data_IF_589363314580
#
_entry.id   IF_589363314580
#
_cell.length_a   1.000
_cell.length_b   1.000
_cell.length_c   1.000
_cell.angle_alpha   90.00
_cell.angle_beta   90.00
_cell.angle_gamma   90.00
#
_symmetry.space_group_name_H-M   'P 1'
#
loop_
_entity.id
_entity.type
_entity.pdbx_description
1 polymer ?
#
# COMPACT_ATOMS: atom_id res chain seq x y z
N UNK A 1 -52.72 4.87 -9.96
CA UNK A 1 -51.60 4.93 -11.19
C UNK A 1 -50.68 6.13 -10.76
N UNK A 2 -49.38 5.77 -9.66
CA UNK A 2 -48.09 4.59 -10.10
C UNK A 2 -47.22 5.67 -9.24
N UNK A 3 -47.10 5.82 -8.26
CA UNK A 3 -45.91 6.31 -7.49
C UNK A 3 -44.29 5.39 -7.25
N UNK A 4 -44.75 4.44 -8.09
CA UNK A 4 -44.01 3.31 -7.62
C UNK A 4 -42.38 2.87 -8.28
N UNK A 5 -42.33 4.59 -8.82
CA UNK A 5 -40.87 4.50 -9.76
C UNK A 5 -39.79 5.30 -9.28
N UNK A 6 -40.14 5.43 -8.04
CA UNK A 6 -38.94 6.52 -6.77
C UNK A 6 -38.29 5.69 -6.31
N UNK A 7 -38.42 4.51 -5.46
CA UNK A 7 -37.32 4.09 -5.21
C UNK A 7 -36.62 3.12 -5.17
N UNK A 8 -36.13 2.69 -6.66
CA UNK A 8 -35.30 2.03 -7.14
C UNK A 8 -33.89 2.98 -8.10
N UNK A 9 -34.72 4.43 -8.03
CA UNK A 9 -33.24 5.37 -8.78
C UNK A 9 -32.82 5.44 -7.31
N UNK A 10 -33.19 5.75 -6.25
CA UNK A 10 -32.27 6.32 -4.81
C UNK A 10 -31.50 5.23 -4.29
N UNK A 11 -32.21 4.03 -4.58
CA UNK A 11 -31.21 2.93 -4.13
C UNK A 11 -29.94 2.91 -4.93
N UNK A 12 -29.82 3.39 -6.61
CA UNK A 12 -29.00 3.25 -7.71
C UNK A 12 -28.29 4.15 -7.26
N UNK A 13 -28.57 5.52 -6.56
CA UNK A 13 -27.87 6.63 -6.36
C UNK A 13 -27.11 6.62 -5.14
N UNK A 14 -27.77 5.93 -4.29
CA UNK A 14 -27.02 5.84 -2.93
C UNK A 14 -25.90 4.83 -3.10
N UNK A 15 -25.95 3.63 -4.04
CA UNK A 15 -24.72 2.79 -3.78
C UNK A 15 -23.91 3.50 -5.36
N UNK A 16 -24.25 4.43 -6.43
CA UNK A 16 -22.88 4.54 -6.84
C UNK A 16 -22.20 6.30 -6.02
N UNK A 17 -22.94 6.96 -4.93
CA UNK A 17 -22.22 7.48 -3.95
C UNK A 17 -21.28 6.83 -3.20
N UNK A 18 -21.74 5.60 -2.61
CA UNK A 18 -20.98 4.79 -1.74
C UNK A 18 -19.38 4.19 -2.35
N UNK A 19 -20.29 3.67 -3.76
CA UNK A 19 -18.19 3.66 -4.86
C UNK A 19 -17.82 4.42 -4.75
N UNK A 20 -17.93 5.95 -5.04
CA UNK A 20 -17.22 7.14 -5.13
C UNK A 20 -16.55 7.39 -3.98
N UNK A 21 -17.12 6.73 -2.39
CA UNK A 21 -16.76 7.40 -1.41
C UNK A 21 -15.58 6.49 -1.40
N UNK A 22 -15.63 5.34 -1.65
CA UNK A 22 -14.33 4.26 -1.29
C UNK A 22 -13.36 4.57 -2.79
N UNK A 23 -13.44 5.52 -3.60
CA UNK A 23 -12.43 5.81 -4.07
C UNK A 23 -11.63 7.12 -4.08
N UNK A 24 -12.14 7.62 -2.72
CA UNK A 24 -11.69 9.16 -2.06
C UNK A 24 -10.94 9.00 -0.99
N UNK A 25 -10.98 7.51 -0.69
CA UNK A 25 -10.27 7.13 0.38
C UNK A 25 -8.37 6.57 0.60
N UNK A 26 -7.61 7.07 1.41
CA UNK A 26 -6.54 7.14 0.88
C UNK A 26 -6.36 5.29 1.95
N UNK A 27 -5.43 4.82 1.41
CA UNK A 27 -5.17 3.40 1.54
C UNK A 27 -3.98 3.37 2.65
N UNK A 28 -3.59 4.05 3.11
CA UNK A 28 -2.57 4.45 4.17
C UNK A 28 -3.42 4.45 5.69
N UNK A 29 -4.12 6.14 6.00
CA UNK A 29 -5.09 6.27 6.52
C UNK A 29 -6.93 6.20 7.03
N UNK A 30 -6.92 5.00 5.51
CA UNK A 30 -8.00 4.62 5.68
C UNK A 30 -9.08 6.06 5.96
N UNK A 31 -9.11 6.96 5.83
CA UNK A 31 -9.88 8.25 5.32
C UNK A 31 -10.07 8.93 4.23
N UNK A 32 -11.10 9.93 3.63
CA UNK A 32 -11.00 10.43 2.62
C UNK A 32 -9.83 11.83 2.52
N UNK A 33 -9.07 11.82 1.51
CA UNK A 33 -7.78 12.09 0.83
C UNK A 33 -7.81 13.65 1.54
N UNK A 34 -6.84 13.86 2.61
CA UNK A 34 -6.40 14.83 3.19
C UNK A 34 -5.14 15.64 2.01
N UNK A 35 -5.18 16.63 1.41
CA UNK A 35 -3.91 17.09 0.69
C UNK A 35 -3.32 16.36 0.02
N UNK A 36 -4.01 15.55 -1.18
CA UNK A 36 -3.75 13.94 -1.80
C UNK A 36 -2.49 14.56 -2.77
N UNK A 37 -1.39 13.83 -2.32
CA UNK A 37 0.02 14.10 -3.77
C UNK A 37 0.03 12.71 -4.39
N UNK A 38 0.48 12.79 -5.53
CA UNK A 38 0.68 11.63 -6.78
C UNK A 38 1.93 11.66 -6.70
N UNK A 39 1.90 9.76 -6.91
CA UNK A 39 3.14 9.36 -6.93
C UNK A 39 3.44 9.12 -8.35
N UNK A 40 4.02 10.10 -8.86
CA UNK A 40 4.81 9.79 -10.30
C UNK A 40 6.03 8.42 -9.86
N UNK A 41 6.17 7.80 -10.86
CA UNK A 41 5.59 7.59 -12.26
C UNK A 41 3.83 6.39 -11.93
N UNK A 42 3.55 6.01 -11.15
CA UNK A 42 2.68 4.86 -10.50
C UNK A 42 1.28 5.94 -10.73
N UNK A 43 1.01 6.94 -10.64
CA UNK A 43 -0.28 7.91 -10.16
C UNK A 43 -1.15 7.52 -9.26
N UNK A 44 -0.35 6.86 -8.11
CA UNK A 44 -1.49 6.63 -7.16
C UNK A 44 -1.67 7.83 -6.64
N UNK A 45 -2.58 8.23 -5.61
CA UNK A 45 -2.73 9.01 -4.63
C UNK A 45 -2.60 8.45 -3.18
N UNK A 46 -2.01 9.48 -2.40
CA UNK A 46 -1.66 9.07 -0.84
C UNK A 46 -1.99 10.70 -0.34
N UNK A 47 -2.25 10.68 1.21
CA UNK A 47 -2.60 12.10 1.75
C UNK A 47 -0.99 12.36 1.88
N UNK A 48 -0.69 13.53 2.32
CA UNK A 48 0.70 14.01 1.95
C UNK A 48 1.71 13.73 3.50
N UNK A 49 0.67 13.67 4.22
CA UNK A 49 1.38 12.91 5.71
C UNK A 49 1.40 11.14 5.99
N UNK A 50 0.46 10.93 5.16
CA UNK A 50 0.95 9.17 4.88
C UNK A 50 2.26 8.98 4.09
N UNK A 51 2.19 9.98 2.82
CA UNK A 51 3.92 10.10 1.83
C UNK A 51 5.05 10.18 2.72
N UNK A 52 4.65 10.93 3.68
CA UNK A 52 5.91 11.32 4.52
C UNK A 52 6.39 10.43 5.32
N UNK A 53 5.16 9.70 5.75
CA UNK A 53 6.28 8.74 7.02
C UNK A 53 6.34 7.70 6.38
N UNK A 54 5.63 7.35 5.09
CA UNK A 54 6.32 6.03 4.77
C UNK A 54 7.80 6.56 4.05
N UNK A 55 8.24 7.14 3.60
CA UNK A 55 9.41 7.69 3.30
C UNK A 55 10.45 8.01 4.65
N UNK A 56 10.18 8.53 5.73
CA UNK A 56 10.79 8.17 6.91
C UNK A 56 11.22 7.17 7.57
N UNK A 57 10.05 6.15 7.17
CA UNK A 57 10.31 4.62 7.24
C UNK A 57 11.08 3.92 6.78
N UNK A 58 10.76 4.64 5.43
CA UNK A 58 12.06 3.64 4.60
C UNK A 58 13.65 4.33 4.43
N UNK A 59 13.59 5.29 5.15
CA UNK A 59 14.98 6.06 5.59
C UNK A 59 15.11 6.49 6.41
N UNK A 60 15.32 5.59 7.11
CA UNK A 60 15.43 5.74 9.00
C UNK A 60 16.87 6.08 9.41
N UNK A 61 17.56 6.57 8.40
CA UNK A 61 19.16 7.16 8.59
C UNK A 61 19.62 8.76 8.10
N UNK A 62 18.25 9.14 6.95
CA UNK A 62 18.77 10.54 6.46
C UNK A 62 17.62 11.35 7.61
N UNK A 63 18.37 12.41 7.96
CA UNK A 63 18.21 13.40 8.93
C UNK A 63 16.91 14.31 8.39
N UNK A 64 15.71 14.22 9.39
CA UNK A 64 14.84 15.47 8.69
C UNK A 64 14.83 17.06 8.14
N UNK A 65 16.41 17.41 8.46
CA UNK A 65 17.01 18.79 8.86
C UNK A 65 18.09 19.00 7.91
N UNK A 66 18.05 19.30 6.45
CA UNK A 66 18.74 20.16 6.43
C UNK A 66 20.63 20.23 5.88
N UNK A 67 20.50 18.91 5.79
CA UNK A 67 22.58 18.72 5.59
C UNK A 67 22.27 18.81 4.16
N UNK A 68 23.81 19.71 4.23
CA UNK A 68 24.49 19.86 2.99
C UNK A 68 24.98 18.47 2.88
N UNK A 69 24.81 17.92 2.17
CA UNK A 69 25.19 16.72 1.14
C UNK A 69 24.68 16.12 0.06
N UNK A 70 25.38 16.62 -1.02
CA UNK A 70 25.11 16.50 -2.39
C UNK A 70 24.28 14.60 -2.81
N UNK A 71 23.26 15.31 -3.46
CA UNK A 71 22.63 14.21 -4.81
C UNK A 71 22.25 12.80 -4.35
N UNK A 72 21.43 12.89 -3.37
CA UNK A 72 20.37 11.43 -2.98
C UNK A 72 19.18 11.98 -2.86
N UNK A 73 18.37 11.92 -3.24
CA UNK A 73 16.85 12.66 -2.79
C UNK A 73 17.02 10.80 -2.51
N UNK A 74 15.88 10.30 -1.40
CA UNK A 74 15.08 9.68 -0.85
C UNK A 74 14.85 8.75 -1.89
N UNK A 75 14.79 7.51 -1.76
CA UNK A 75 13.85 6.51 -2.42
C UNK A 75 12.27 5.99 -1.42
N UNK A 76 11.65 5.52 -2.20
CA UNK A 76 10.53 4.73 -1.12
C UNK A 76 9.63 4.24 -2.39
N UNK A 77 8.97 3.30 -2.01
CA UNK A 77 8.49 2.31 -2.49
C UNK A 77 6.71 2.46 -2.44
N UNK A 78 5.95 2.66 -3.70
CA UNK A 78 4.37 3.08 -3.68
C UNK A 78 3.68 1.73 -2.60
N UNK A 79 3.42 2.15 -1.72
CA UNK A 79 1.84 1.03 -1.21
C UNK A 79 1.31 0.38 -1.91
N UNK A 80 0.58 1.13 -2.74
CA UNK A 80 -0.54 0.60 -3.56
C UNK A 80 -0.11 0.10 -4.51
N UNK A 81 1.27 -0.34 -5.22
CA UNK A 81 1.45 -1.00 -6.57
C UNK A 81 2.81 -1.25 -6.46
N UNK A 82 3.87 -0.87 -5.45
CA UNK A 82 5.00 -0.87 -5.18
C UNK A 82 6.25 -0.39 -6.45
N UNK A 83 5.94 0.38 -6.81
CA UNK A 83 6.64 0.78 -7.62
C UNK A 83 7.82 2.07 -6.99
N UNK A 84 8.83 1.27 -7.39
CA UNK A 84 10.38 2.57 -6.39
C UNK A 84 9.79 3.62 -7.09
N UNK A 85 9.70 4.87 -5.81
CA UNK A 85 9.65 6.40 -6.70
C UNK A 85 11.51 7.11 -6.05
N UNK A 86 12.34 7.55 -7.00
CA UNK A 86 13.23 8.69 -6.20
C UNK A 86 12.72 9.56 -6.14
N UNK A 87 12.92 10.28 -4.98
CA UNK A 87 12.51 12.35 -4.95
C UNK A 87 13.39 12.62 -5.52
N UNK A 88 13.17 14.07 -5.73
CA UNK A 88 14.43 15.07 -5.33
C UNK A 88 14.89 15.68 -4.40
N UNK A 89 15.99 16.62 -4.31
CA UNK A 89 16.01 17.80 -3.24
C UNK A 89 15.35 17.77 -2.65
N UNK A 90 13.75 17.74 -2.75
CA UNK A 90 12.65 18.36 -1.82
C UNK A 90 11.89 17.24 -1.26
N UNK A 91 12.51 16.08 -1.38
CA UNK A 91 11.85 14.97 -1.06
C UNK A 91 10.35 14.84 -1.26
N UNK A 92 9.42 14.22 0.05
CA UNK A 92 8.21 14.08 -0.25
C UNK A 92 7.37 15.67 -0.49
N UNK A 93 7.66 16.47 0.14
CA UNK A 93 7.29 18.03 -0.16
C UNK A 93 7.47 18.44 -1.19
N UNK A 94 8.32 17.80 -2.38
CA UNK A 94 8.21 18.34 -4.12
C UNK A 94 7.10 17.29 -4.83
N UNK A 95 6.24 16.39 -3.87
CA UNK A 95 5.14 15.59 -4.82
C UNK A 95 4.14 16.10 -5.32
N UNK A 96 3.40 16.68 -5.91
CA UNK A 96 2.57 17.00 -6.62
C UNK A 96 1.38 17.08 -6.05
N UNK A 97 0.46 17.90 -5.49
CA UNK A 97 -0.94 17.63 -4.80
C UNK A 97 -1.50 17.19 -6.40
N UNK A 98 -2.96 16.71 -5.89
CA UNK A 98 -3.84 16.50 -6.77
C UNK A 98 -5.23 17.26 -6.62
N UNK A 99 -5.18 18.39 -7.10
CA UNK A 99 -6.09 19.41 -6.61
C UNK A 99 -7.44 18.72 -7.72
N UNK A 100 -7.71 18.09 -8.77
CA UNK A 100 -8.70 17.42 -9.00
C UNK A 100 -9.23 16.53 -8.01
N UNK A 101 -8.65 15.28 -7.08
CA UNK A 101 -8.98 14.28 -6.31
C UNK A 101 -9.41 15.77 -4.91
N UNK A 102 -8.99 16.90 -5.09
CA UNK A 102 -9.32 17.49 -3.91
C UNK A 102 -10.49 18.19 -4.24
N UNK A 103 -10.71 18.56 -5.31
CA UNK A 103 -11.87 19.35 -5.88
C UNK A 103 -13.15 18.53 -5.78
N UNK A 104 -13.20 17.16 -5.80
CA UNK A 104 -13.51 15.85 -6.14
C UNK A 104 -14.42 15.86 -4.42
N UNK A 105 -13.40 15.72 -3.58
CA UNK A 105 -13.68 15.36 -1.90
C UNK A 105 -14.75 17.30 -1.63
N UNK A 106 -14.36 18.21 -2.12
CA UNK A 106 -15.05 19.00 -2.07
C UNK A 106 -16.71 19.09 -2.01
N UNK A 107 -16.76 18.54 -3.72
CA UNK A 107 -17.97 18.37 -4.54
C UNK A 107 -18.68 17.64 -3.39
N UNK A 108 -17.97 16.17 -3.19
CA UNK A 108 -18.92 15.39 -2.32
C UNK A 108 -19.11 15.79 -1.10
N UNK A 109 -18.22 16.36 -0.28
CA UNK A 109 -18.28 16.91 1.29
C UNK A 109 -20.10 17.42 1.03
N UNK A 110 -20.05 18.75 0.26
CA UNK A 110 -20.96 19.91 -0.08
C UNK A 110 -22.10 18.86 -0.53
N UNK A 111 -22.00 18.12 -0.97
CA UNK A 111 -23.68 17.27 -1.63
C UNK A 111 -23.97 16.67 -0.32
N UNK A 112 -22.77 15.72 0.30
CA UNK A 112 -23.29 15.19 1.81
C UNK A 112 -23.64 15.54 3.00
N UNK A 113 -23.49 17.05 2.49
CA UNK A 113 -24.07 17.78 4.07
C UNK A 113 -25.34 18.61 3.78
N UNK A 114 -26.62 18.02 3.24
CA UNK A 114 -27.90 18.38 2.31
C UNK A 114 -28.61 17.60 3.66
N UNK A 115 -29.52 18.32 4.49
CA UNK A 115 -30.07 17.74 5.67
C UNK A 115 -30.41 16.72 5.46
N UNK A 116 -30.52 15.78 4.07
CA UNK A 116 -31.23 14.41 4.24
C UNK A 116 -30.34 12.97 4.36
N UNK A 117 -28.86 13.53 4.39
CA UNK A 117 -27.87 12.45 4.41
C UNK A 117 -27.52 12.47 5.82
N UNK A 118 -28.12 11.91 7.30
CA UNK A 118 -27.55 12.14 8.63
C UNK A 118 -26.52 10.85 8.06
N UNK A 119 -25.30 11.26 8.66
CA UNK A 119 -24.73 10.02 8.73
C UNK A 119 -25.20 8.80 9.26
N UNK A 120 -25.03 7.80 8.35
CA UNK A 120 -25.57 6.56 8.99
C UNK A 120 -24.89 5.88 10.50
N UNK A 121 -24.61 7.00 11.27
CA UNK A 121 -24.07 6.09 12.50
C UNK A 121 -24.78 4.94 13.12
N UNK A 122 -24.40 3.76 13.56
CA UNK A 122 -24.61 2.52 13.53
C UNK A 122 -25.49 2.78 14.79
N UNK A 123 -27.25 2.28 14.60
CA UNK A 123 -27.37 2.48 16.24
C UNK A 123 -27.38 0.85 16.55
N UNK A 124 -27.44 1.06 18.04
CA UNK A 124 -27.48 -0.17 19.11
C UNK A 124 -28.63 -0.97 18.46
N UNK A 125 -28.38 -2.27 18.53
CA UNK A 125 -29.26 -3.99 18.12
C UNK A 125 -30.76 -3.64 19.18
N UNK A 126 -30.06 -3.50 20.30
CA UNK A 126 -30.49 -3.65 21.74
C UNK A 126 -31.62 -2.09 22.22
N UNK A 127 -30.82 -1.04 21.54
CA UNK A 127 -31.74 -0.10 22.02
C UNK A 127 -31.53 1.06 20.70
N UNK A 128 -32.82 0.87 19.96
CA UNK A 128 -33.42 1.54 19.05
C UNK A 128 -32.92 2.98 18.60
N UNK A 129 -33.06 4.27 19.83
CA UNK A 129 -32.78 5.34 19.43
C UNK A 129 -31.54 5.83 20.51
N UNK A 130 -30.73 4.59 20.50
CA UNK A 130 -29.14 4.86 21.23
C UNK A 130 -27.81 4.70 19.72
N UNK A 131 -27.38 5.70 19.92
CA UNK A 131 -26.18 5.38 18.36
C UNK A 131 -25.05 5.03 19.33
N UNK A 132 -24.57 3.92 18.49
CA UNK A 132 -23.29 3.27 18.82
C UNK A 132 -22.19 4.39 18.91
N UNK A 133 -21.39 5.01 20.09
CA UNK A 133 -19.76 6.25 20.05
C UNK A 133 -19.12 5.37 21.24
N UNK A 134 -19.05 4.24 21.94
CA UNK A 134 -18.28 3.69 23.19
C UNK A 134 -17.88 2.63 22.64
N UNK A 135 -16.61 2.30 23.24
CA UNK A 135 -16.08 0.67 22.60
C UNK A 135 -15.72 0.27 24.24
N UNK A 136 -16.33 -0.79 24.10
CA UNK A 136 -16.12 -1.79 25.48
C UNK A 136 -14.36 -2.48 25.47
N UNK A 137 -13.79 -1.85 26.20
CA UNK A 137 -12.50 -2.54 26.15
C UNK A 137 -12.29 -4.07 26.93
N UNK A 138 -13.15 -4.33 27.70
CA UNK A 138 -13.16 -5.97 28.13
C UNK A 138 -13.83 -6.77 27.23
N UNK A 139 -14.69 -6.35 26.72
CA UNK A 139 -15.42 -7.57 25.43
C UNK A 139 -14.92 -6.88 23.79
N UNK A 140 -14.32 -5.97 23.70
CA UNK A 140 -13.88 -5.59 22.20
C UNK A 140 -14.78 -5.43 20.82
N UNK A 141 -15.88 -4.43 21.90
CA UNK A 141 -16.80 -4.55 20.85
C UNK A 141 -17.79 -2.84 21.09
N UNK A 142 -17.83 -2.68 19.94
CA UNK A 142 -18.61 -1.35 19.55
C UNK A 142 -19.97 -1.12 20.78
N UNK A 143 -20.26 -0.31 21.38
CA UNK A 143 -21.56 -0.39 21.87
C UNK A 143 -22.04 0.98 22.56
N UNK A 144 -23.38 1.18 22.93
CA UNK A 144 -23.97 2.81 22.85
C UNK A 144 -23.87 3.22 24.38
N UNK A 145 -24.56 3.96 24.65
CA UNK A 145 -24.80 4.50 25.97
C UNK A 145 -25.71 3.88 27.19
N UNK A 146 -26.79 3.20 26.96
CA UNK A 146 -27.64 2.13 27.42
C UNK A 146 -27.22 1.14 27.86
N UNK A 147 -26.28 0.13 26.44
CA UNK A 147 -25.61 -0.55 27.13
C UNK A 147 -24.61 -0.71 28.33
N UNK A 148 -23.69 0.29 28.18
CA UNK A 148 -22.95 0.68 29.55
C UNK A 148 -23.59 1.33 31.23
N UNK A 149 -24.45 1.92 30.95
CA UNK A 149 -25.37 2.44 31.79
C UNK A 149 -26.30 0.91 32.59
N UNK A 150 -26.86 0.51 31.74
CA UNK A 150 -27.89 -0.50 32.40
C UNK A 150 -27.74 -1.81 31.91
N UNK A 151 -26.99 -1.98 30.74
CA UNK A 151 -27.03 -3.30 30.32
C UNK A 151 -25.94 -4.09 30.60
N UNK A 152 -25.40 -4.99 29.41
CA UNK A 152 -24.72 -5.98 29.22
C UNK A 152 -23.15 -5.85 29.82
N UNK A 153 -23.00 -4.55 29.69
CA UNK A 153 -21.41 -3.96 29.82
C UNK A 153 -21.38 -2.80 30.78
N UNK A 154 -22.50 -2.78 31.89
CA UNK A 154 -21.98 -1.93 33.29
C UNK A 154 -20.98 -2.18 33.44
N UNK A 155 -20.42 -2.97 34.87
CA UNK A 155 -19.03 -3.75 34.86
C UNK A 155 -17.98 -3.57 34.15
N UNK A 156 -18.11 -3.06 32.84
CA UNK A 156 -16.79 -3.46 32.06
C UNK A 156 -16.34 -1.89 31.60
N UNK A 157 -14.84 -1.58 31.16
CA UNK A 157 -14.56 -0.76 30.99
C UNK A 157 -14.56 -0.44 29.87
N UNK A 158 -14.85 1.15 29.39
CA UNK A 158 -14.91 2.11 28.14
C UNK A 158 -14.50 2.82 27.80
N UNK A 159 -14.38 3.07 26.73
CA UNK A 159 -13.62 4.39 26.26
C UNK A 159 -14.68 5.09 25.00
N UNK A 160 -14.47 6.16 24.76
CA UNK A 160 -15.03 6.95 23.60
C UNK A 160 -14.50 5.95 22.18
N UNK A 161 -15.32 5.90 21.54
CA UNK A 161 -15.54 5.00 20.15
C UNK A 161 -13.96 5.78 19.30
N UNK A 162 -14.25 6.90 18.88
CA UNK A 162 -13.40 8.04 18.52
C UNK A 162 -12.04 7.30 18.59
N UNK A 163 -11.73 7.32 20.20
CA UNK A 163 -10.25 7.69 20.81
C UNK A 163 -9.78 6.23 20.34
N UNK A 164 -10.55 4.77 20.87
CA UNK A 164 -10.45 3.91 20.66
C UNK A 164 -9.91 3.90 18.96
N UNK A 165 -10.92 4.12 18.08
CA UNK A 165 -10.40 3.99 16.32
C UNK A 165 -9.31 5.17 15.96
N UNK A 166 -9.22 5.83 16.51
CA UNK A 166 -7.63 6.67 16.37
C UNK A 166 -6.47 6.21 16.85
N UNK A 167 -6.73 5.49 17.75
CA UNK A 167 -5.58 5.39 18.43
C UNK A 167 -4.92 3.79 17.85
N UNK A 168 -6.17 2.74 17.13
CA UNK A 168 -5.96 1.51 16.57
C UNK A 168 -5.50 2.15 15.56
N UNK A 169 -5.86 3.23 14.42
CA UNK A 169 -5.82 3.43 13.35
C UNK A 169 -4.15 3.88 13.49
N UNK A 170 -3.79 4.68 14.18
CA UNK A 170 -2.29 5.35 14.65
C UNK A 170 -1.23 3.86 14.32
N UNK A 171 -1.74 3.06 15.52
CA UNK A 171 -0.67 1.70 15.49
C UNK A 171 -0.59 1.14 13.91
N UNK A 172 -1.94 0.45 13.69
CA UNK A 172 -2.16 0.05 12.10
C UNK A 172 -1.35 0.88 11.44
N UNK A 173 -1.27 2.57 11.27
CA UNK A 173 -0.54 2.92 9.94
C UNK A 173 0.62 2.73 10.21
N UNK A 174 1.47 3.24 11.57
CA UNK A 174 2.69 3.01 11.56
C UNK A 174 3.09 1.67 11.71
N UNK A 175 2.61 0.38 11.99
CA UNK A 175 3.11 -1.04 11.51
C UNK A 175 2.57 -1.02 10.03
N UNK A 176 1.95 -0.27 9.57
CA UNK A 176 2.15 -0.13 8.21
C UNK A 176 3.34 0.28 7.48
N UNK A 177 3.56 1.59 8.06
CA UNK A 177 4.99 2.46 7.39
C UNK A 177 6.30 1.02 8.22
N UNK A 178 6.00 0.38 9.17
CA UNK A 178 7.15 -0.27 9.44
C UNK A 178 7.83 -1.46 8.65
N UNK A 179 6.47 -1.95 8.55
CA UNK A 179 6.35 -3.01 7.03
C UNK A 179 6.96 -2.96 5.94
N UNK A 180 6.74 -1.64 5.30
CA UNK A 180 6.94 -1.38 3.66
C UNK A 180 8.55 -0.47 4.09
N UNK A 181 8.75 -0.03 5.03
CA UNK A 181 10.22 0.00 4.76
C UNK A 181 11.01 -1.32 5.07
N UNK A 182 10.25 -2.33 6.02
CA UNK A 182 11.53 -3.91 6.28
C UNK A 182 11.28 -4.50 4.87
N UNK A 183 10.21 -4.12 4.44
CA UNK A 183 10.69 -4.95 2.50
C UNK A 183 11.06 -4.08 1.64
N UNK A 184 11.30 -2.79 1.80
CA UNK A 184 12.14 -2.30 0.52
C UNK A 184 13.42 -2.75 1.11
N UNK A 185 13.87 -2.90 2.75
CA UNK A 185 15.32 -3.38 2.58
C UNK A 185 15.79 -5.10 2.29
N UNK A 186 14.58 -5.92 2.51
CA UNK A 186 14.36 -7.35 2.00
C UNK A 186 14.69 -7.51 0.47
N UNK A 187 14.05 -6.49 -0.43
CA UNK A 187 14.17 -6.19 -1.80
C UNK A 187 15.49 -5.67 -2.22
N UNK A 188 16.21 -5.11 -1.61
CA UNK A 188 17.50 -4.10 -1.59
C UNK A 188 18.45 -5.61 -1.56
N UNK A 189 18.45 -6.31 -0.87
CA UNK A 189 19.16 -7.72 -0.71
C UNK A 189 19.38 -8.76 -1.43
N UNK A 190 17.76 -8.58 -2.09
CA UNK A 190 17.69 -9.56 -3.61
C UNK A 190 17.99 -8.96 -4.22
N UNK A 191 17.97 -7.51 -4.45
CA UNK A 191 19.07 -7.32 -5.75
C UNK A 191 20.33 -7.38 -6.04
N UNK A 192 21.04 -6.96 -4.33
CA UNK A 192 22.17 -7.66 -4.31
C UNK A 192 22.58 -8.77 -4.74
N UNK A 193 21.72 -9.91 -4.59
CA UNK A 193 22.10 -11.14 -4.51
C UNK A 193 21.92 -11.28 -6.14
N UNK A 194 20.74 -11.05 -6.97
CA UNK A 194 20.57 -11.11 -8.29
C UNK A 194 22.23 -10.59 -9.23
N UNK A 195 22.75 -9.07 -8.49
CA UNK A 195 23.83 -9.09 -8.94
C UNK A 195 25.43 -9.53 -9.34
N UNK A 196 25.04 -10.40 -7.57
CA UNK A 196 26.30 -11.15 -7.24
C UNK A 196 26.36 -12.45 -8.57
N UNK A 197 25.22 -13.09 -8.16
CA UNK A 197 25.06 -14.01 -9.28
C UNK A 197 25.48 -13.75 -10.86
N UNK A 198 24.61 -12.77 -10.86
CA UNK A 198 25.17 -12.06 -12.85
C UNK A 198 26.87 -12.31 -12.78
N UNK A 199 27.06 -11.35 -11.70
CA UNK A 199 29.08 -11.45 -11.76
C UNK A 199 29.63 -12.60 -11.47
N UNK A 200 29.21 -13.78 -11.26
CA UNK A 200 29.62 -15.05 -10.82
C UNK A 200 29.40 -15.67 -12.42
N UNK A 201 28.60 -15.91 -12.61
CA UNK A 201 28.43 -16.67 -14.33
C UNK A 201 28.97 -15.63 -15.61
N UNK A 202 29.01 -14.54 -15.12
CA UNK A 202 30.17 -14.14 -16.61
C UNK A 202 31.69 -14.62 -15.87
N UNK A 203 31.97 -14.46 -15.16
CA UNK A 203 33.61 -15.06 -14.46
C UNK A 203 33.80 -16.19 -14.65
N UNK A 204 32.65 -17.25 -14.57
CA UNK A 204 32.39 -18.43 -15.30
C UNK A 204 32.76 -18.75 -16.85
N UNK A 205 31.94 -18.24 -17.63
CA UNK A 205 32.16 -17.89 -18.97
C UNK A 205 33.54 -17.45 -19.33
N UNK A 206 34.03 -16.28 -18.88
CA UNK A 206 35.39 -15.84 -19.10
C UNK A 206 36.64 -16.43 -18.72
N UNK A 207 36.22 -17.72 -17.72
CA UNK A 207 37.27 -18.76 -17.14
C UNK A 207 37.19 -20.23 -18.25
N UNK A 208 36.30 -20.33 -18.81
CA UNK A 208 36.46 -21.12 -20.08
C UNK A 208 37.48 -21.42 -21.36
N UNK A 209 38.60 -22.07 -20.86
CA UNK A 209 39.49 -22.21 -21.57
C UNK A 209 39.13 -21.90 -23.00
N UNK A 210 39.43 -20.98 -23.80
CA UNK A 210 39.57 -21.49 -25.71
C UNK A 210 40.72 -21.98 -25.72
N UNK A 211 39.35 -24.01 -26.03
CA UNK A 211 40.34 -24.70 -27.17
C UNK A 211 40.41 -24.13 -28.36
N UNK A 212 41.80 -24.46 -28.59
CA UNK A 212 42.00 -23.83 -30.44
C UNK A 212 41.45 -25.49 -31.06
N UNK A 213 40.51 -25.13 -32.08
CA UNK A 213 39.52 -26.39 -32.70
C UNK A 213 40.51 -25.60 -34.25
N UNK A 214 42.25 -26.31 -34.48
CA UNK A 214 42.50 -26.46 -35.94
C UNK A 214 41.52 -27.29 -36.42
N UNK A 215 40.33 -26.78 -37.96
CA UNK A 215 40.28 -27.32 -39.27
C UNK A 215 39.42 -28.47 -39.32
N UNK A 216 38.66 -28.11 -39.98
CA UNK A 216 38.12 -29.23 -41.24
C UNK A 216 36.86 -28.23 -41.72
N UNK A 217 36.80 -27.62 -43.56
CA UNK A 217 36.32 -27.60 -43.82
C UNK A 217 35.35 -28.19 -44.51
N UNK A 218 33.61 -28.23 -44.23
CA UNK A 218 32.69 -28.88 -44.82
C UNK A 218 31.32 -28.65 -45.01
N UNK A 219 31.08 -28.53 -45.99
CA UNK A 219 29.68 -27.69 -46.93
C UNK A 219 28.23 -27.62 -45.80
N UNK A 220 27.44 -26.95 -46.31
CA UNK A 220 25.90 -27.13 -46.80
C UNK A 220 25.02 -26.80 -45.97
N UNK A 221 24.25 -25.87 -46.16
CA UNK A 221 22.52 -26.30 -45.86
C UNK A 221 21.97 -25.98 -44.79
N UNK A 222 20.87 -25.17 -44.27
CA UNK A 222 20.16 -24.56 -43.27
C UNK A 222 19.35 -25.59 -42.73
N UNK A 223 18.98 -25.35 -41.34
CA UNK A 223 17.62 -25.36 -40.48
C UNK A 223 17.25 -25.00 -39.53
N UNK A 224 16.24 -23.76 -39.48
CA UNK A 224 16.09 -23.32 -38.00
C UNK A 224 16.50 -23.20 -36.86
N UNK A 225 15.75 -22.41 -36.03
CA UNK A 225 16.12 -21.90 -34.88
C UNK A 225 14.59 -22.81 -33.68
N UNK A 226 15.65 -23.02 -33.22
CA UNK A 226 15.33 -24.29 -31.71
C UNK A 226 16.08 -23.79 -30.33
N UNK A 227 15.63 -23.31 -29.14
CA UNK A 227 16.46 -22.97 -28.32
C UNK A 227 16.53 -24.29 -27.83
N UNK A 228 18.27 -25.26 -27.75
CA UNK A 228 18.10 -26.32 -27.03
C UNK A 228 18.20 -26.18 -25.55
N UNK A 229 16.95 -26.74 -24.85
CA UNK A 229 17.08 -26.42 -23.39
C UNK A 229 17.89 -27.68 -23.29
N UNK A 230 19.67 -27.17 -22.37
CA UNK A 230 20.61 -27.80 -21.88
C UNK A 230 20.06 -28.41 -20.65
N UNK A 231 19.81 -29.39 -20.59
CA UNK A 231 19.66 -30.53 -19.82
C UNK A 231 21.33 -30.89 -18.85
N UNK A 232 21.73 -29.88 -18.09
CA UNK A 232 23.12 -30.61 -17.38
C UNK A 232 22.91 -31.46 -16.43
N UNK A 233 23.55 -32.89 -16.58
CA UNK A 233 23.55 -33.77 -15.85
C UNK A 233 24.95 -33.75 -14.92
N UNK A 234 24.23 -33.30 -13.55
CA UNK A 234 24.78 -33.70 -12.60
C UNK A 234 25.51 -34.40 -12.01
N UNK A 235 27.04 -34.66 -12.49
CA UNK A 235 27.24 -36.38 -12.49
C UNK A 235 28.27 -36.48 -11.41
N UNK A 236 28.34 -35.06 -10.66
CA UNK A 236 28.89 -34.41 -9.32
C UNK A 236 28.41 -34.74 -8.28
N UNK A 237 27.27 -34.92 -7.95
CA UNK A 237 26.33 -35.02 -6.19
C UNK A 237 26.35 -36.07 -5.81
N UNK A 238 27.60 -37.07 -6.30
CA UNK A 238 27.50 -38.44 -5.81
C UNK A 238 28.55 -39.04 -5.06
N UNK A 239 29.25 -38.12 -3.98
CA UNK A 239 30.37 -38.34 -3.81
C UNK A 239 30.17 -37.94 -2.10
N UNK A 240 29.77 -37.68 -1.49
CA UNK A 240 29.18 -38.24 -0.07
C UNK A 240 28.54 -38.74 0.60
N UNK A 241 28.80 -39.95 0.14
CA UNK A 241 28.20 -41.15 0.96
C UNK A 241 29.39 -42.29 1.02
N UNK A 242 30.64 -42.34 1.51
CA UNK A 242 31.02 -43.58 2.21
C UNK A 242 32.07 -42.94 3.46
#
# INVERSE_FOLDING_TARGET
MSTSLNYKSFSKEQQTMDTLEKQLICPICLEMFTKPVVILPCQHNLCRKCASDIFQASNPYLPTRGGTTVASGGRFRCPSCRHEVVLDRHGVYGLQRNLLVENIIDIYKQESTRPERKSEQPMCEEHEDERINIYCLNCEVPTCSMCKVFGAHKDCQVAPLTHVFQRQKTELSDGIAVLVGSNDRVQGIISQLEETCRTVEVRIDSSAPQGQVEGASGSSDGAENEPARHVFSFSWLNSLSE
#
